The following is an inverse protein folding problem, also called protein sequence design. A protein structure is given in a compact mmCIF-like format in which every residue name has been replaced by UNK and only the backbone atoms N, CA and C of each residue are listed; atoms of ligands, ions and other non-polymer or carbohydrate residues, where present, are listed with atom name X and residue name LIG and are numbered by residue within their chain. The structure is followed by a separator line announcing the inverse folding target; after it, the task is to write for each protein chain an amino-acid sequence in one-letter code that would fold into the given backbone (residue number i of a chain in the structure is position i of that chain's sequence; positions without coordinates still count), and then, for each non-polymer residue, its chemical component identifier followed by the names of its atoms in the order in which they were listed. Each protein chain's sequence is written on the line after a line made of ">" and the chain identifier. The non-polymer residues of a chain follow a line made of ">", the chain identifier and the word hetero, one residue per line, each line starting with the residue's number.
data_IF_998888149947
#
_entry.id   IF_998888149947
#
_cell.length_a   1.000
_cell.length_b   1.000
_cell.length_c   1.000
_cell.angle_alpha   90.00
_cell.angle_beta   90.00
_cell.angle_gamma   90.00
#
_symmetry.space_group_name_H-M   'P 1'
#
loop_
_entity.id
_entity.type
_entity.pdbx_description
1 polymer ?
#
# COMPACT_ATOMS: atom_id res chain seq x y z
N UNK A 1 -8.77 16.96 -4.43
CA UNK A 1 -7.64 16.24 -4.16
C UNK A 1 -7.54 15.21 -5.11
N UNK A 2 -6.39 14.69 -5.83
CA UNK A 2 -6.10 13.74 -7.12
C UNK A 2 -5.01 12.69 -5.86
N UNK A 3 -5.67 11.37 -6.12
CA UNK A 3 -5.04 10.53 -4.84
C UNK A 3 -4.40 9.03 -5.86
N UNK A 4 -3.20 8.83 -5.57
CA UNK A 4 -2.51 7.30 -6.37
C UNK A 4 -3.04 6.36 -5.33
N UNK A 5 -3.34 5.14 -5.57
CA UNK A 5 -3.49 3.92 -4.76
C UNK A 5 -2.54 2.82 -5.82
N UNK A 6 -1.54 2.80 -5.33
CA UNK A 6 -1.04 1.08 -5.77
C UNK A 6 -1.29 -0.16 -5.01
N UNK A 7 -1.29 -0.83 -5.57
CA UNK A 7 -1.89 -2.09 -4.92
C UNK A 7 -3.31 -2.32 -4.58
N UNK A 8 -4.13 -1.37 -5.88
CA UNK A 8 -5.43 -0.99 -5.46
C UNK A 8 -6.34 -2.55 -5.80
N UNK A 9 -5.89 -3.39 -6.60
CA UNK A 9 -6.78 -4.76 -6.74
C UNK A 9 -6.31 -5.56 -5.69
N UNK A 10 -5.81 -5.22 -4.51
CA UNK A 10 -5.48 -6.10 -3.29
C UNK A 10 -6.36 -5.97 -2.52
N UNK A 11 -6.20 -6.80 -1.21
CA UNK A 11 -7.30 -6.66 -0.14
C UNK A 11 -7.47 -5.09 0.57
N UNK A 12 -6.44 -4.50 0.72
CA UNK A 12 -6.62 -3.38 1.90
C UNK A 12 -6.97 -2.17 0.03
N UNK A 13 -6.33 -2.47 -0.93
CA UNK A 13 -6.64 -1.10 -1.48
C UNK A 13 -8.32 -1.32 -2.24
N UNK A 14 -8.70 -2.56 -2.40
CA UNK A 14 -10.12 -2.13 -2.74
C UNK A 14 -11.06 -1.89 -1.45
N UNK A 15 -10.65 -1.88 -0.12
CA UNK A 15 -11.32 -1.27 0.83
C UNK A 15 -10.93 0.37 0.74
N UNK A 16 -9.53 0.63 0.43
CA UNK A 16 -9.29 2.07 0.48
C UNK A 16 -10.23 2.68 -0.65
N UNK A 17 -10.02 1.79 -2.13
CA UNK A 17 -10.31 2.73 -3.21
C UNK A 17 -12.27 2.80 -3.07
N UNK A 18 -12.89 1.45 -2.39
CA UNK A 18 -14.21 2.01 -2.33
C UNK A 18 -14.62 3.19 -1.47
N UNK A 19 -13.95 3.30 -0.31
CA UNK A 19 -13.88 4.19 0.08
C UNK A 19 -13.90 5.65 0.25
N UNK A 20 -12.79 6.08 -0.73
CA UNK A 20 -12.66 7.10 -1.62
C UNK A 20 -13.39 7.34 -2.13
N UNK A 21 -14.11 6.61 -3.39
CA UNK A 21 -14.92 6.75 -4.08
C UNK A 21 -16.14 7.02 -3.39
N UNK A 22 -16.36 6.79 -1.99
CA UNK A 22 -18.01 7.05 -1.61
C UNK A 22 -17.68 8.45 -0.81
N UNK A 23 -16.28 8.96 -0.92
CA UNK A 23 -15.71 10.77 -0.26
C UNK A 23 -16.02 11.51 -1.39
N UNK A 24 -15.34 10.92 -2.98
CA UNK A 24 -15.80 11.68 -3.85
C UNK A 24 -17.18 11.85 -4.09
N UNK A 25 -18.33 10.96 -4.07
CA UNK A 25 -19.63 10.69 -4.61
C UNK A 25 -20.29 11.46 -3.80
N UNK A 26 -20.01 11.92 -2.16
CA UNK A 26 -20.47 12.61 -1.10
C UNK A 26 -21.63 11.38 -0.17
N UNK A 27 -21.11 10.07 -0.59
CA UNK A 27 -22.01 9.16 0.46
C UNK A 27 -21.47 9.07 1.42
N UNK A 28 -20.01 9.41 2.16
CA UNK A 28 -19.27 8.89 3.43
C UNK A 28 -19.34 10.40 3.95
N UNK A 29 -20.40 10.54 4.91
CA UNK A 29 -20.46 12.00 5.82
C UNK A 29 -19.38 11.85 6.98
N UNK A 30 -18.67 11.04 7.50
CA UNK A 30 -17.53 11.07 8.33
C UNK A 30 -16.37 12.19 7.71
N UNK A 31 -16.04 12.47 6.68
CA UNK A 31 -15.18 12.81 6.61
C UNK A 31 -15.52 14.54 5.98
N UNK A 32 -15.79 15.23 6.98
CA UNK A 32 -15.97 16.79 6.40
C UNK A 32 -15.08 17.23 6.15
N UNK A 33 -15.53 18.23 4.71
CA UNK A 33 -14.28 19.05 4.34
C UNK A 33 -13.27 18.23 2.80
N UNK A 34 -13.28 17.01 3.14
CA UNK A 34 -12.70 16.77 2.38
C UNK A 34 -12.95 16.70 0.83
N UNK A 35 -12.59 16.99 -0.01
CA UNK A 35 -13.14 16.74 -1.60
C UNK A 35 -12.09 16.01 -2.66
N UNK A 36 -12.19 15.20 -2.96
CA UNK A 36 -11.81 13.69 -4.01
C UNK A 36 -12.08 13.78 -5.51
N UNK A 37 -11.33 14.82 -6.09
CA UNK A 37 -11.43 14.91 -7.57
C UNK A 37 -11.35 13.77 -8.39
N UNK A 38 -10.41 13.24 -8.08
CA UNK A 38 -9.78 11.89 -8.62
C UNK A 38 -9.26 10.63 -7.97
N UNK A 39 -9.56 9.12 -8.33
CA UNK A 39 -8.92 8.14 -7.85
C UNK A 39 -8.31 7.28 -8.66
N UNK A 40 -6.61 7.42 -8.86
CA UNK A 40 -5.51 6.88 -9.57
C UNK A 40 -5.77 5.66 -8.90
N UNK A 41 -6.10 4.11 -9.39
CA UNK A 41 -5.94 2.97 -9.22
C UNK A 41 -5.04 2.48 -10.06
N UNK A 42 -3.62 2.21 -9.44
CA UNK A 42 -2.57 1.30 -10.22
C UNK A 42 -2.35 -0.02 -9.06
N UNK A 43 -2.00 -1.11 -10.29
CA UNK A 43 -1.97 -2.61 -9.85
C UNK A 43 -0.95 -3.35 -11.09
N UNK A 44 -0.70 -4.47 -10.38
CA UNK A 44 0.19 -5.07 -11.54
C UNK A 44 0.12 -5.34 -13.00
N UNK A 45 -1.01 -5.47 -12.98
CA UNK A 45 -1.51 -5.57 -14.75
C UNK A 45 -1.84 -3.81 -14.99
N UNK A 46 -1.80 -2.77 -14.61
CA UNK A 46 -1.82 -1.60 -15.06
C UNK A 46 -0.74 -1.62 -16.12
N UNK A 47 -1.22 -0.54 -16.77
CA UNK A 47 0.00 -0.20 -18.01
C UNK A 47 0.69 0.95 -17.27
N UNK A 48 2.40 0.44 -17.72
CA UNK A 48 3.16 1.20 -16.71
C UNK A 48 3.06 2.73 -17.16
N UNK A 49 2.94 2.88 -18.56
CA UNK A 49 2.73 4.57 -18.73
C UNK A 49 1.67 5.72 -17.89
N UNK A 50 0.25 4.92 -17.05
CA UNK A 50 -0.66 5.18 -16.52
C UNK A 50 0.53 5.49 -14.81
N UNK A 51 1.49 5.22 -14.82
CA UNK A 51 1.84 5.46 -13.67
C UNK A 51 2.68 6.93 -13.53
N UNK A 52 2.95 6.59 -14.47
CA UNK A 52 3.81 8.40 -14.91
C UNK A 52 2.81 9.42 -15.05
N UNK A 53 1.76 8.84 -15.61
CA UNK A 53 0.84 10.07 -15.70
C UNK A 53 0.14 10.74 -14.46
N UNK A 54 -0.08 9.75 -13.74
CA UNK A 54 -0.90 9.56 -12.61
C UNK A 54 0.41 10.28 -10.86
N UNK A 55 1.71 9.97 -11.30
CA UNK A 55 2.71 10.63 -10.63
C UNK A 55 3.09 12.11 -10.86
N UNK A 56 2.36 12.51 -11.83
CA UNK A 56 2.85 13.40 -12.44
C UNK A 56 1.94 14.64 -12.00
N UNK A 57 0.73 14.13 -11.53
CA UNK A 57 -0.79 14.63 -11.47
C UNK A 57 -0.79 14.30 -9.89
N UNK A 58 -0.93 13.87 -9.05
CA UNK A 58 -1.38 13.11 -7.94
C UNK A 58 -1.05 14.22 -6.70
N UNK A 59 -1.82 14.34 -5.47
CA UNK A 59 -1.60 14.93 -4.61
C UNK A 59 -1.53 14.61 -3.33
N UNK A 60 -1.76 12.99 -3.37
CA UNK A 60 -1.06 12.04 -2.25
C UNK A 60 -1.12 10.93 -3.02
N UNK A 61 -0.38 9.93 -2.42
CA UNK A 61 -0.05 8.57 -2.30
C UNK A 61 -0.05 7.55 -1.60
N UNK A 62 -1.03 7.01 -1.68
CA UNK A 62 -1.05 5.44 -1.05
C UNK A 62 -0.53 3.91 -1.67
N UNK A 63 0.89 4.20 -0.72
CA UNK A 63 1.57 2.70 -1.73
C UNK A 63 1.45 1.52 -0.82
N UNK A 64 0.52 0.36 -1.25
CA UNK A 64 0.17 -0.33 -0.52
C UNK A 64 0.55 -1.86 -1.80
N UNK A 65 0.91 -1.39 -2.76
CA UNK A 65 1.31 -2.57 -3.50
C UNK A 65 2.25 -3.21 -2.76
N UNK A 66 2.86 -4.75 -2.74
CA UNK A 66 3.80 -5.08 -2.35
C UNK A 66 3.03 -7.26 -2.66
N UNK A 67 4.28 -7.74 -2.25
CA UNK A 67 4.76 -9.27 -2.16
C UNK A 67 4.22 -9.68 -0.71
N UNK A 68 3.21 -10.74 -0.60
CA UNK A 68 2.67 -11.14 0.87
C UNK A 68 3.33 -12.45 1.01
N UNK A 69 3.21 -13.43 -0.08
CA UNK A 69 3.63 -14.83 -0.22
C UNK A 69 3.73 -14.79 -1.48
N UNK A 70 4.93 -14.84 -1.54
CA UNK A 70 5.76 -15.12 -3.47
C UNK A 70 5.95 -16.81 -3.01
N UNK A 71 6.42 -17.22 -4.20
CA UNK A 71 6.95 -18.56 -4.10
C UNK A 71 8.11 -19.01 -4.45
N UNK A 72 9.16 -17.40 -4.57
CA UNK A 72 10.66 -17.79 -4.24
C UNK A 72 10.65 -16.23 -2.96
N UNK A 73 11.71 -16.73 -2.27
CA UNK A 73 11.94 -15.52 -1.11
C UNK A 73 12.68 -14.20 -2.30
N UNK A 74 13.45 -13.99 -3.16
CA UNK A 74 13.48 -13.22 -3.82
C UNK A 74 12.50 -12.04 -4.23
N UNK A 75 11.29 -12.95 -4.58
CA UNK A 75 10.44 -11.99 -4.58
C UNK A 75 9.51 -10.74 -3.69
N UNK A 76 10.41 -11.49 -2.74
CA UNK A 76 9.85 -10.48 -1.83
C UNK A 76 10.95 -8.73 -2.37
N UNK A 77 11.82 -9.31 -2.22
CA UNK A 77 12.98 -7.48 -2.57
C UNK A 77 12.47 -7.24 -3.79
N UNK A 78 12.12 -7.78 -4.96
CA UNK A 78 11.74 -7.52 -6.46
C UNK A 78 10.38 -6.76 -6.02
N UNK A 79 9.35 -7.46 -5.24
CA UNK A 79 8.01 -6.85 -5.09
C UNK A 79 7.95 -5.99 -4.39
N UNK A 80 8.55 -5.96 -3.28
CA UNK A 80 8.16 -4.75 -2.22
C UNK A 80 9.05 -3.84 -2.03
N UNK A 81 10.55 -3.70 -2.46
CA UNK A 81 11.53 -2.82 -2.52
C UNK A 81 11.51 -2.24 -4.23
N UNK A 82 11.21 -3.20 -5.47
CA UNK A 82 12.17 -2.74 -6.20
C UNK A 82 10.57 -2.02 -7.05
N UNK A 83 9.18 -2.43 -6.89
CA UNK A 83 8.53 -1.21 -7.09
C UNK A 83 7.50 -0.11 -6.43
N UNK A 84 8.68 -0.28 -5.01
CA UNK A 84 8.36 1.06 -4.21
C UNK A 84 9.60 2.37 -5.04
N UNK A 85 11.16 1.59 -5.42
CA UNK A 85 11.85 2.60 -6.33
C UNK A 85 11.66 3.15 -7.46
N UNK A 86 10.15 2.35 -8.37
CA UNK A 86 10.13 2.03 -9.07
C UNK A 86 8.97 3.90 -8.92
N UNK A 87 8.02 3.73 -8.37
CA UNK A 87 7.50 4.56 -7.56
C UNK A 87 8.06 6.17 -7.64
N UNK A 88 8.74 5.86 -6.25
CA UNK A 88 9.88 7.04 -5.84
C UNK A 88 10.47 7.88 -7.19
N UNK A 89 10.87 7.09 -7.76
CA UNK A 89 11.35 7.68 -8.87
C UNK A 89 11.07 8.09 -10.14
N UNK A 90 9.54 7.65 -10.55
CA UNK A 90 8.58 8.29 -11.02
C UNK A 90 8.41 9.87 -10.14
N UNK A 91 7.68 9.76 -8.86
CA UNK A 91 7.67 11.06 -8.21
C UNK A 91 8.52 12.02 -8.46
N UNK A 92 9.96 11.40 -8.34
CA UNK A 92 10.91 12.65 -8.51
C UNK A 92 11.44 13.15 -9.41
N UNK A 93 11.32 12.50 -10.90
CA UNK A 93 11.46 12.68 -12.32
C UNK A 93 10.19 13.75 -12.54
N UNK A 94 9.10 13.53 -12.11
CA UNK A 94 7.96 14.76 -12.13
C UNK A 94 8.18 15.95 -10.96
N UNK A 95 9.45 16.08 -10.26
CA UNK A 95 9.44 16.88 -8.90
C UNK A 95 7.95 17.12 -8.16
N UNK A 96 7.75 16.14 -8.19
CA UNK A 96 6.23 16.06 -7.23
C UNK A 96 6.26 15.23 -5.71
N UNK A 97 6.46 16.75 -4.97
CA UNK A 97 6.68 16.60 -3.50
C UNK A 97 5.70 16.22 -2.52
N UNK A 98 4.60 15.42 -3.11
CA UNK A 98 3.06 15.22 -2.24
C UNK A 98 3.16 14.39 -1.38
N UNK A 99 2.28 14.39 -0.26
CA UNK A 99 2.91 12.99 1.10
C UNK A 99 2.53 11.70 0.15
N UNK A 100 3.63 10.95 0.52
CA UNK A 100 3.59 9.38 0.54
C UNK A 100 3.26 8.42 1.72
N UNK A 101 2.52 7.32 1.57
CA UNK A 101 2.04 6.89 2.73
C UNK A 101 2.56 5.18 2.38
N UNK A 102 2.87 4.78 3.07
CA UNK A 102 3.51 3.13 2.47
C UNK A 102 2.97 2.65 3.83
N UNK A 103 2.54 1.07 2.79
CA UNK A 103 1.79 0.26 3.97
C UNK A 103 3.32 -1.45 4.32
N UNK A 104 3.64 -0.53 5.54
CA UNK A 104 4.90 -1.76 6.23
C UNK A 104 3.97 -2.60 7.07
N UNK A 105 4.64 -3.29 7.51
CA UNK A 105 4.36 -4.46 8.36
C UNK A 105 4.83 -4.39 9.49
N UNK A 106 4.15 -4.43 11.07
CA UNK A 106 4.82 -4.67 12.47
C UNK A 106 5.82 -6.18 12.31
N UNK A 107 5.90 -6.78 11.09
CA UNK A 107 7.29 -8.07 11.63
C UNK A 107 8.52 -7.44 10.67
N UNK A 108 8.21 -5.57 10.56
CA UNK A 108 9.48 -4.76 10.12
C UNK A 108 10.32 -4.36 11.15
N UNK A 109 9.96 -4.53 12.40
CA UNK A 109 10.49 -4.47 13.78
C UNK A 109 11.80 -5.21 13.73
N UNK A 110 11.61 -6.44 13.51
CA UNK A 110 13.00 -7.50 13.69
C UNK A 110 13.05 -8.11 14.80
N UNK A 111 11.83 -7.95 15.69
CA UNK A 111 11.75 -8.16 16.86
C UNK A 111 11.30 -9.15 17.36
N UNK A 112 11.50 -10.12 18.32
CA UNK A 112 11.55 -11.72 18.75
C UNK A 112 10.94 -12.52 17.73
N UNK A 113 9.91 -12.81 17.44
CA UNK A 113 9.54 -13.94 16.52
C UNK A 113 9.74 -13.67 14.81
N UNK A 114 10.22 -12.52 14.60
CA UNK A 114 9.97 -11.68 13.45
C UNK A 114 11.33 -11.27 12.74
N UNK A 115 12.46 -11.94 14.14
CA UNK A 115 14.07 -11.81 14.11
C UNK A 115 14.65 -11.98 12.46
N UNK A 116 14.27 -13.31 11.78
CA UNK A 116 14.73 -14.05 10.89
C UNK A 116 14.17 -13.70 9.57
N UNK A 117 12.96 -12.99 9.38
CA UNK A 117 11.70 -12.83 8.76
C UNK A 117 12.09 -12.24 7.41
N UNK A 118 12.24 -12.67 6.27
CA UNK A 118 12.45 -12.51 5.33
C UNK A 118 11.52 -10.87 4.71
N UNK A 119 10.46 -11.25 5.03
CA UNK A 119 9.26 -10.70 4.37
C UNK A 119 9.54 -9.23 5.88
N UNK A 120 9.76 -9.64 6.63
CA UNK A 120 9.90 -8.26 7.77
C UNK A 120 11.03 -6.98 7.05
N UNK A 121 12.61 -8.13 6.93
CA UNK A 121 13.36 -7.34 6.19
C UNK A 121 13.29 -6.71 4.88
N UNK A 122 12.35 -7.07 3.95
CA UNK A 122 11.84 -6.65 2.76
C UNK A 122 10.75 -5.08 3.29
N UNK A 123 10.11 -5.53 4.04
CA UNK A 123 9.33 -4.27 4.61
C UNK A 123 10.38 -2.88 5.23
N UNK A 124 10.94 -3.25 5.87
CA UNK A 124 12.06 -2.68 6.77
C UNK A 124 13.00 -2.26 5.23
N UNK A 125 13.80 -2.70 4.79
CA UNK A 125 14.38 -2.00 3.55
C UNK A 125 13.27 -0.98 2.69
N UNK A 126 11.93 -1.39 2.58
CA UNK A 126 10.92 -0.45 1.58
C UNK A 126 11.13 1.31 2.89
N UNK A 127 10.70 1.00 4.19
CA UNK A 127 10.78 1.94 5.19
C UNK A 127 12.06 2.66 4.71
N UNK A 128 13.35 2.57 4.72
CA UNK A 128 14.30 3.05 4.73
C UNK A 128 14.82 3.74 3.83
N UNK A 129 13.98 3.20 1.96
CA UNK A 129 14.28 3.84 0.90
C UNK A 129 12.94 4.91 0.76
N UNK A 130 12.05 4.91 1.49
CA UNK A 130 10.87 5.93 1.78
C UNK A 130 11.54 6.87 2.68
N UNK A 131 11.84 6.91 3.56
CA UNK A 131 12.45 8.18 4.53
C UNK A 131 14.15 8.60 3.79
N UNK A 132 14.86 7.61 2.84
CA UNK A 132 15.41 8.59 2.24
C UNK A 132 14.86 9.51 0.83
N UNK A 133 13.68 9.08 0.43
CA UNK A 133 13.10 10.12 -0.41
C UNK A 133 12.73 11.26 0.52
N UNK A 134 12.32 10.72 1.78
CA UNK A 134 11.76 12.21 2.03
C UNK A 134 12.61 13.40 2.58
N UNK A 135 13.78 12.37 3.07
CA UNK A 135 14.71 13.53 3.18
C UNK A 135 15.57 14.19 1.61
N UNK A 136 15.64 13.50 1.24
CA UNK A 136 15.71 13.84 -0.81
C UNK A 136 15.04 15.18 -0.94
N UNK A 137 13.75 15.02 -1.05
CA UNK A 137 12.81 15.38 -1.55
C UNK A 137 12.19 16.72 -1.01
N UNK A 138 11.88 16.39 0.64
CA UNK A 138 11.35 17.33 1.77
C UNK A 138 9.70 16.90 1.54
N UNK A 139 9.62 15.75 0.71
CA UNK A 139 7.92 15.27 0.90
C UNK A 139 7.79 14.57 2.35
N UNK A 140 6.24 14.91 2.83
CA UNK A 140 5.41 13.81 4.20
C UNK A 140 6.28 12.19 3.73
N UNK A 141 6.65 11.77 4.76
CA UNK A 141 6.50 10.40 4.14
C UNK A 141 5.63 9.51 5.97
N UNK A 142 4.88 8.85 5.75
CA UNK A 142 4.01 8.33 6.48
C UNK A 142 4.05 7.09 6.53
N UNK A 143 4.46 6.19 7.67
CA UNK A 143 5.08 4.86 7.46
C UNK A 143 3.89 3.94 8.53
N UNK A 144 2.91 2.96 8.25
CA UNK A 144 1.73 2.67 8.58
C UNK A 144 2.48 1.02 8.80
N UNK A 145 3.16 0.57 10.16
CA UNK A 145 3.23 -0.67 10.31
C UNK A 145 2.25 -2.00 10.94
N UNK A 146 1.15 -1.99 9.55
CA UNK A 146 0.26 -2.79 9.79
C UNK A 146 0.57 -4.10 10.41
N UNK A 147 -0.23 -4.39 11.49
CA UNK A 147 -0.69 -5.94 12.52
C UNK A 147 -1.83 -6.87 11.34
N UNK A 148 -1.76 -8.11 11.54
CA UNK A 148 -2.50 -8.99 10.69
C UNK A 148 -4.09 -8.05 10.55
N UNK A 149 -4.43 -7.91 9.68
CA UNK A 149 -5.92 -7.02 8.97
C UNK A 149 -7.00 -8.10 8.58
N UNK A 150 -8.39 -7.66 8.76
CA UNK A 150 -9.15 -8.41 8.26
C UNK A 150 -10.56 -7.14 8.44
N UNK A 151 -11.19 -7.88 7.50
CA UNK A 151 -12.18 -7.17 6.55
C UNK A 151 -12.99 -7.62 5.55
N UNK A 152 -13.95 -6.84 4.67
CA UNK A 152 -14.41 -6.92 4.03
C UNK A 152 -13.64 -7.43 2.49
N UNK A 153 -13.81 -8.89 1.68
CA UNK A 153 -12.91 -9.05 0.83
C UNK A 153 -11.64 -9.31 0.92
N UNK A 154 -10.87 -9.57 2.61
CA UNK A 154 -10.14 -10.63 3.40
C UNK A 154 -10.48 -12.14 2.64
N UNK A 155 -9.65 -12.76 2.18
CA UNK A 155 -9.73 -14.06 1.78
C UNK A 155 -9.31 -14.82 2.98
N UNK A 156 -10.28 -16.29 3.53
CA UNK A 156 -10.42 -16.91 4.11
C UNK A 156 -8.90 -17.83 4.31
N UNK A 157 -7.97 -18.19 5.20
CA UNK A 157 -7.15 -19.16 4.65
C UNK A 157 -5.89 -18.16 4.26
N UNK A 158 -5.70 -17.13 4.43
CA UNK A 158 -4.73 -16.30 3.69
C UNK A 158 -4.18 -15.81 4.58
N UNK A 159 -4.42 -14.54 5.13
CA UNK A 159 -3.32 -13.75 6.41
C UNK A 159 -4.17 -13.51 7.60
N UNK A 160 -5.42 -14.08 7.71
CA UNK A 160 -5.83 -13.72 9.04
C UNK A 160 -6.71 -14.75 9.83
N UNK A 161 -6.91 -14.78 11.33
CA UNK A 161 -7.27 -15.59 11.53
C UNK A 161 -8.64 -15.73 11.75
N UNK A 162 -8.65 -14.76 12.17
CA UNK A 162 -10.34 -14.07 11.93
C UNK A 162 -11.52 -14.22 11.08
N UNK A 163 -10.81 -13.91 9.62
CA UNK A 163 -11.66 -13.94 8.62
C UNK A 163 -11.65 -16.29 8.58
N UNK A 164 -10.59 -16.45 9.08
CA UNK A 164 -10.55 -18.47 8.41
C UNK A 164 -11.67 -18.67 9.78
N UNK A 165 -11.55 -18.70 10.97
CA UNK A 165 -12.41 -19.10 11.86
C UNK A 165 -13.55 -19.09 11.92
N UNK A 166 -14.57 -17.86 11.25
CA UNK A 166 -16.07 -18.25 10.51
C UNK A 166 -16.20 -19.24 9.71
N UNK A 167 -15.38 -19.59 8.73
CA UNK A 167 -15.39 -20.53 7.55
C UNK A 167 -15.24 -21.95 8.13
N UNK A 168 -14.73 -22.15 9.22
CA UNK A 168 -14.35 -23.47 9.67
C UNK A 168 -15.02 -24.18 10.91
N UNK A 169 -16.00 -23.05 11.07
CA UNK A 169 -17.65 -23.30 12.08
C UNK A 169 -18.71 -22.92 11.10
N UNK A 170 -18.69 -22.89 9.95
CA UNK A 170 -19.67 -23.19 9.56
C UNK A 170 -19.97 -24.79 8.37
N UNK A 171 -19.02 -25.04 8.83
CA UNK A 171 -18.89 -26.88 7.78
C UNK A 171 -18.78 -27.90 9.19
N UNK A 172 -19.04 -28.10 10.31
CA UNK A 172 -19.50 -29.09 10.99
C UNK A 172 -20.95 -29.14 11.27
#
# INVERSE_FOLDING_TARGET
>A
MKILVTGAKGFVGKNLCAELNNIKEGKARCYGGLVIDAVYEYDIDSNPEELDVYCSDCDFVFNLAGVNRPKENSEFMSGNFGFASILLDCLKAHKNTCPVMLSSSIQATLIGRYGTSDYGKSKLAGEELFFEYGRETGAKVLVYRFPNLFGKWCRPNYNSAVTTLPTTLTYR
#
